data_IF_994558556812
#
_entry.id   IF_994558556812
#
_cell.length_a   1.000
_cell.length_b   1.000
_cell.length_c   1.000
_cell.angle_alpha   90.00
_cell.angle_beta   90.00
_cell.angle_gamma   90.00
#
_symmetry.space_group_name_H-M   'P 1'
#
loop_
_entity.id
_entity.type
_entity.pdbx_description
1 polymer ?
#
# COMPACT_ATOMS: atom_id res chain seq x y z
N UNK A 1 27.56 -10.17 0.70
CA UNK A 1 26.07 -9.98 1.16
C UNK A 1 24.96 -9.10 0.37
N UNK A 2 23.97 -10.47 0.84
CA UNK A 2 22.90 -10.19 0.34
C UNK A 2 21.88 -9.45 0.46
N UNK A 3 21.00 -8.45 -0.33
CA UNK A 3 20.27 -7.29 -0.06
C UNK A 3 18.93 -7.92 0.65
N UNK A 4 19.13 -7.67 1.95
CA UNK A 4 17.60 -8.05 2.43
C UNK A 4 16.37 -7.40 1.94
N UNK A 5 14.96 -7.70 2.46
CA UNK A 5 13.67 -7.21 2.53
C UNK A 5 13.33 -5.83 2.23
N UNK A 6 13.95 -4.99 2.82
CA UNK A 6 14.15 -3.33 3.42
C UNK A 6 14.52 -2.64 2.51
N UNK A 7 15.61 -3.25 1.93
CA UNK A 7 16.30 -2.94 0.58
C UNK A 7 15.50 -2.72 -0.33
N UNK A 8 15.11 -4.10 -0.82
CA UNK A 8 14.23 -3.76 -2.09
C UNK A 8 13.64 -2.98 -2.08
N UNK A 9 12.52 -3.46 -0.76
CA UNK A 9 11.33 -2.17 -0.77
C UNK A 9 12.04 -0.77 -1.02
N UNK A 10 13.14 -0.28 -0.15
CA UNK A 10 13.57 1.07 -0.33
C UNK A 10 13.99 1.43 -1.75
N UNK A 11 14.48 0.47 -2.79
CA UNK A 11 14.64 0.45 -4.11
C UNK A 11 13.67 0.67 -5.10
N UNK A 12 12.49 0.03 -4.56
CA UNK A 12 11.40 -0.29 -5.63
C UNK A 12 10.49 1.45 -5.51
N UNK A 13 10.69 1.83 -4.12
CA UNK A 13 10.39 3.27 -3.54
C UNK A 13 10.69 4.07 -4.32
N UNK A 14 12.48 4.13 -4.59
CA UNK A 14 12.75 5.00 -5.50
C UNK A 14 12.79 4.63 -7.04
N UNK A 15 12.44 3.60 -7.30
CA UNK A 15 12.04 3.75 -9.00
C UNK A 15 10.69 3.89 -9.07
N UNK A 16 10.09 4.06 -7.74
CA UNK A 16 8.52 4.56 -8.27
C UNK A 16 8.59 6.18 -8.15
N UNK A 17 9.13 6.77 -7.51
CA UNK A 17 10.14 8.28 -7.29
C UNK A 17 10.87 8.41 -8.86
N UNK A 18 11.25 8.14 -9.38
CA UNK A 18 12.19 8.61 -10.35
C UNK A 18 11.29 7.73 -11.53
N UNK A 19 10.37 7.30 -11.50
CA UNK A 19 9.36 6.31 -12.99
C UNK A 19 10.48 5.94 -13.46
N UNK A 20 11.26 5.00 -12.66
CA UNK A 20 12.36 4.23 -13.41
C UNK A 20 11.73 2.54 -13.19
N UNK A 21 10.82 2.18 -14.15
CA UNK A 21 10.33 1.48 -14.57
C UNK A 21 11.10 -0.19 -15.22
N UNK A 22 12.51 0.13 -15.22
CA UNK A 22 13.05 -0.81 -16.03
C UNK A 22 13.67 -1.01 -15.01
N UNK A 23 14.82 -0.82 -13.83
CA UNK A 23 14.93 -0.90 -13.02
C UNK A 23 13.83 -1.59 -11.63
N UNK A 24 12.90 -1.32 -11.57
CA UNK A 24 11.83 -2.31 -11.13
C UNK A 24 11.54 -3.35 -11.93
N UNK A 25 11.45 -3.86 -13.30
CA UNK A 25 11.69 -5.16 -13.66
C UNK A 25 12.81 -5.72 -13.21
N UNK A 26 14.09 -5.43 -13.77
CA UNK A 26 14.95 -6.40 -12.65
C UNK A 26 14.86 -6.25 -11.32
N UNK A 27 14.48 -5.80 -10.64
CA UNK A 27 13.98 -6.08 -9.19
C UNK A 27 13.52 -6.93 -8.72
N UNK A 28 12.06 -7.05 -9.69
CA UNK A 28 10.86 -8.18 -9.90
C UNK A 28 11.62 -9.02 -10.32
N UNK A 29 12.14 -9.68 -11.22
CA UNK A 29 12.71 -10.53 -11.61
C UNK A 29 13.59 -11.40 -10.21
N UNK A 30 14.44 -10.38 -9.19
CA UNK A 30 14.95 -11.18 -7.91
C UNK A 30 14.22 -11.52 -7.28
N UNK A 31 13.30 -10.43 -6.78
CA UNK A 31 12.24 -11.09 -5.78
C UNK A 31 11.19 -12.04 -5.93
N UNK A 32 11.18 -12.53 -7.54
CA UNK A 32 10.23 -13.69 -7.56
C UNK A 32 10.68 -15.23 -7.47
N UNK A 33 11.74 -15.29 -6.66
CA UNK A 33 13.02 -16.17 -6.04
C UNK A 33 13.09 -16.24 -4.72
N UNK A 34 12.46 -15.80 -4.15
CA UNK A 34 13.44 -15.16 -2.84
C UNK A 34 12.39 -14.89 -1.35
N UNK A 35 11.15 -14.29 -1.62
CA UNK A 35 9.72 -14.04 -1.08
C UNK A 35 8.66 -15.33 -0.13
N UNK A 36 8.40 -15.42 0.96
CA UNK A 36 7.21 -15.94 1.42
C UNK A 36 6.26 -14.90 0.98
N UNK A 37 4.71 -15.82 0.56
CA UNK A 37 3.30 -14.85 -0.12
C UNK A 37 3.42 -13.93 0.30
N UNK A 38 3.22 -13.97 1.98
CA UNK A 38 2.94 -12.84 2.68
C UNK A 38 4.24 -11.42 2.71
N UNK A 39 5.51 -12.08 2.70
CA UNK A 39 6.07 -10.71 2.60
C UNK A 39 6.31 -9.95 1.23
N UNK A 40 5.63 -10.95 0.26
CA UNK A 40 5.35 -10.57 -1.39
C UNK A 40 5.05 -9.96 -1.47
N UNK A 41 3.30 -9.25 -0.65
CA UNK A 41 2.27 -8.42 -1.07
C UNK A 41 2.78 -7.00 -1.61
N UNK A 42 3.46 -6.97 -0.22
CA UNK A 42 3.94 -5.54 -0.32
C UNK A 42 4.67 -5.44 -1.20
N UNK A 43 5.55 -5.57 -1.90
CA UNK A 43 6.69 -5.31 -2.86
C UNK A 43 5.76 -5.49 -4.52
N UNK A 44 4.41 -6.69 -4.54
CA UNK A 44 3.96 -6.38 -5.75
C UNK A 44 3.03 -5.26 -5.73
N UNK A 45 2.74 -4.65 -4.60
CA UNK A 45 1.91 -3.41 -4.34
C UNK A 45 3.08 -2.05 -5.06
N UNK A 46 4.01 -2.47 -4.58
CA UNK A 46 5.05 -1.38 -4.63
C UNK A 46 5.48 -1.14 -6.38
N UNK A 47 5.79 -2.34 -7.04
CA UNK A 47 5.86 -2.41 -8.16
C UNK A 47 4.81 -2.22 -9.06
N UNK A 48 3.87 -2.90 -9.08
CA UNK A 48 2.78 -2.33 -9.47
C UNK A 48 2.03 -0.95 -9.44
N UNK A 49 2.52 0.23 -8.01
CA UNK A 49 2.97 1.33 -8.24
C UNK A 49 4.15 1.74 -9.61
N UNK A 50 4.92 1.70 -9.60
CA UNK A 50 6.28 1.96 -10.51
C UNK A 50 5.57 1.64 -11.77
N UNK A 51 5.09 0.61 -12.01
CA UNK A 51 4.18 0.45 -13.49
C UNK A 51 3.31 1.40 -13.63
N UNK A 52 2.67 1.44 -13.11
CA UNK A 52 1.29 2.68 -12.82
C UNK A 52 2.04 4.10 -13.04
N UNK A 53 2.82 4.74 -12.26
CA UNK A 53 3.55 5.85 -12.78
C UNK A 53 4.13 5.88 -13.99
N UNK A 54 4.34 4.43 -14.67
CA UNK A 54 4.80 5.18 -16.13
C UNK A 54 4.40 4.69 -17.30
N UNK A 55 3.07 4.25 -16.81
CA UNK A 55 1.56 3.70 -17.83
C UNK A 55 1.88 2.74 -18.69
N UNK A 56 2.31 1.67 -17.79
CA UNK A 56 2.84 0.71 -18.32
C UNK A 56 1.53 -0.67 -17.70
N UNK A 57 0.35 -0.43 -17.84
CA UNK A 57 -1.16 -0.72 -17.69
C UNK A 57 -0.62 -2.32 -18.00
N UNK A 58 -0.30 -3.39 -18.78
CA UNK A 58 -0.16 -4.75 -19.20
C UNK A 58 0.93 -5.12 -17.95
N UNK A 59 1.76 -4.68 -17.76
CA UNK A 59 2.50 -4.67 -16.93
C UNK A 59 1.90 -4.72 -15.29
N UNK A 60 1.18 -3.65 -14.81
CA UNK A 60 -0.25 -3.68 -13.71
C UNK A 60 -0.96 -4.45 -13.92
N UNK A 61 -1.43 -5.18 -14.88
CA UNK A 61 -2.38 -6.37 -15.00
C UNK A 61 -1.33 -8.15 -14.58
N UNK A 62 -0.71 -7.82 -15.39
CA UNK A 62 0.16 -9.25 -15.05
C UNK A 62 0.56 -9.10 -14.08
N UNK A 63 1.22 -7.92 -12.84
CA UNK A 63 1.64 -8.17 -11.60
C UNK A 63 0.01 -8.35 -10.45
N UNK A 64 -0.91 -8.35 -10.92
CA UNK A 64 -2.61 -8.57 -10.32
C UNK A 64 -2.65 -9.51 -10.17
N UNK A 65 -2.68 -10.02 -11.57
CA UNK A 65 -2.60 -11.50 -11.29
C UNK A 65 -2.01 -12.35 -10.77
N UNK A 66 -0.58 -12.22 -10.98
CA UNK A 66 -0.06 -12.90 -9.98
C UNK A 66 -0.42 -12.59 -8.46
N UNK A 67 -0.64 -11.52 -7.99
CA UNK A 67 -1.19 -11.16 -6.37
C UNK A 67 -2.46 -12.19 -6.58
N UNK A 68 -3.13 -12.22 -7.06
CA UNK A 68 -4.38 -13.18 -7.43
C UNK A 68 -4.21 -14.85 -7.28
N UNK A 69 -3.02 -14.84 -7.88
CA UNK A 69 -2.68 -16.66 -8.14
C UNK A 69 -1.94 -16.92 -6.86
N UNK A 70 -1.41 -16.29 -6.21
CA UNK A 70 -0.60 -16.28 -4.98
C UNK A 70 -1.79 -16.23 -3.89
N UNK A 71 -2.59 -15.85 -4.44
CA UNK A 71 -3.86 -15.42 -3.12
C UNK A 71 -3.41 -14.48 -1.82
N UNK A 72 -2.49 -13.53 -2.32
CA UNK A 72 -2.05 -12.51 -1.65
C UNK A 72 -2.60 -11.30 -1.99
N UNK A 73 -3.03 -10.36 -0.89
CA UNK A 73 -3.81 -9.37 -0.77
C UNK A 73 -3.15 -8.20 -0.10
N UNK A 74 -2.63 -7.07 -0.18
CA UNK A 74 -2.14 -5.87 0.28
C UNK A 74 -2.78 -5.76 1.91
N UNK A 75 -1.72 -5.42 2.74
CA UNK A 75 -2.42 -5.73 3.95
C UNK A 75 -3.13 -4.20 4.32
N UNK A 76 -4.30 -4.56 5.32
CA UNK A 76 -4.85 -3.36 5.31
C UNK A 76 -4.24 -2.60 6.29
N UNK A 77 -4.01 -1.33 6.47
CA UNK A 77 -3.00 -0.22 7.14
C UNK A 77 -4.21 -0.70 8.74
N UNK A 78 -3.33 -0.32 8.99
CA UNK A 78 -3.55 -0.75 10.83
C UNK A 78 -2.64 0.32 11.81
N UNK A 79 -3.45 0.90 12.68
CA UNK A 79 -2.82 1.65 13.94
C UNK A 79 -3.51 1.49 14.95
N UNK A 80 -2.96 1.39 16.17
CA UNK A 80 -3.27 1.28 17.57
C UNK A 80 -3.15 2.41 18.57
N UNK A 81 -4.08 2.02 19.73
CA UNK A 81 -3.67 3.54 20.87
C UNK A 81 -3.88 2.59 22.05
N UNK A 82 -2.86 2.65 22.96
CA UNK A 82 -2.86 2.06 24.23
C UNK A 82 -3.59 3.02 25.61
N UNK A 83 -4.56 2.67 25.89
CA UNK A 83 -5.27 3.60 26.69
C UNK A 83 -5.57 2.73 28.42
N UNK A 84 -4.83 3.32 29.65
CA UNK A 84 -4.84 2.67 30.97
C UNK A 84 -4.76 1.20 30.93
N UNK A 85 -3.47 0.64 29.82
CA UNK A 85 -3.07 -0.72 29.73
C UNK A 85 -4.02 -1.66 28.48
N UNK A 86 -4.77 -0.66 27.99
CA UNK A 86 -5.54 -1.77 27.09
C UNK A 86 -5.23 -1.21 25.26
N UNK A 87 -4.74 -2.08 24.65
CA UNK A 87 -4.58 -2.04 23.29
C UNK A 87 -6.15 -1.48 22.50
N UNK A 88 -6.17 -0.41 21.59
CA UNK A 88 -7.59 -0.27 20.82
C UNK A 88 -6.61 -0.11 19.39
N UNK A 89 -7.01 -1.76 18.70
CA UNK A 89 -6.66 -1.56 17.37
C UNK A 89 -7.69 -0.96 16.07
N UNK A 90 -6.96 -0.33 15.09
CA UNK A 90 -8.04 0.23 14.19
C UNK A 90 -7.51 -0.04 12.85
N UNK A 91 -8.40 -0.85 12.13
CA UNK A 91 -7.73 -1.46 10.50
C UNK A 91 -8.88 -0.39 9.53
N UNK A 92 -7.90 0.40 8.54
CA UNK A 92 -8.33 1.04 7.49
C UNK A 92 -9.94 0.34 7.06
N UNK A 93 -10.45 1.17 6.80
CA UNK A 93 -11.88 1.09 6.32
C UNK A 93 -12.75 -0.28 6.87
N UNK A 94 -12.05 -0.27 8.44
CA UNK A 94 -13.17 -1.09 9.04
C UNK A 94 -14.62 -0.34 9.95
N UNK A 95 -14.91 -0.98 10.34
CA UNK A 95 -16.71 -0.31 10.78
C UNK A 95 -17.24 -1.71 12.04
N UNK A 96 -16.46 -2.61 11.64
CA UNK A 96 -16.79 -3.69 12.97
C UNK A 96 -17.05 -3.08 14.64
N UNK A 97 -15.81 -2.23 15.07
CA UNK A 97 -15.77 -1.78 16.29
C UNK A 97 -17.27 -0.85 16.80
N UNK A 98 -17.21 -1.14 18.08
CA UNK A 98 -18.84 -0.70 18.57
C UNK A 98 -18.70 0.58 18.89
N UNK A 99 -17.73 1.29 18.58
CA UNK A 99 -17.43 2.90 18.93
C UNK A 99 -17.46 2.88 17.13
N UNK A 100 -17.51 2.88 15.81
CA UNK A 100 -16.81 2.88 14.41
C UNK A 100 -17.72 4.14 14.42
N UNK A 101 -19.26 4.52 14.73
CA UNK A 101 -20.11 5.38 14.54
C UNK A 101 -19.14 6.90 15.03
N UNK A 102 -18.92 7.37 16.59
CA UNK A 102 -18.49 8.03 16.83
C UNK A 102 -16.73 8.25 16.67
N UNK A 103 -15.99 7.17 16.15
CA UNK A 103 -14.69 7.12 16.03
C UNK A 103 -14.83 8.01 14.27
N UNK A 104 -15.44 7.64 13.13
CA UNK A 104 -15.79 8.47 12.01
C UNK A 104 -16.17 9.89 12.11
N UNK A 105 -16.94 10.19 13.34
CA UNK A 105 -17.78 11.46 13.35
C UNK A 105 -16.48 12.03 13.98
N UNK A 106 -15.80 11.91 14.79
CA UNK A 106 -14.62 12.48 14.74
C UNK A 106 -13.54 12.70 14.17
N UNK A 107 -13.26 11.52 13.64
CA UNK A 107 -12.31 11.79 12.36
C UNK A 107 -13.03 13.06 10.96
N UNK A 108 -14.47 12.60 10.80
CA UNK A 108 -14.84 14.15 10.33
C UNK A 108 -14.73 15.06 10.78
N UNK A 109 -15.13 15.79 11.71
CA UNK A 109 -14.43 16.64 12.23
C UNK A 109 -13.10 17.56 12.71
N UNK A 110 -12.06 16.63 12.74
CA UNK A 110 -10.59 16.89 12.99
C UNK A 110 -10.26 17.08 11.11
N UNK A 111 -10.66 16.08 10.64
CA UNK A 111 -10.13 16.43 9.25
C UNK A 111 -11.23 17.23 8.13
N UNK A 112 -11.82 18.05 8.56
CA UNK A 112 -12.69 18.95 8.29
C UNK A 112 -11.97 20.37 7.80
N UNK A 113 -11.22 20.74 8.39
CA UNK A 113 -10.12 22.41 8.55
C UNK A 113 -9.08 22.25 7.27
N UNK A 114 -8.76 20.82 7.54
CA UNK A 114 -7.73 20.63 6.37
C UNK A 114 -8.36 20.43 5.04
N UNK A 115 -9.44 20.17 4.86
CA UNK A 115 -10.23 19.85 3.64
C UNK A 115 -10.48 21.41 3.20
N UNK A 116 -10.95 22.68 3.79
CA UNK A 116 -11.02 23.65 3.62
C UNK A 116 -9.99 24.75 3.26
N UNK A 117 -8.53 24.12 3.94
CA UNK A 117 -7.11 24.74 3.68
C UNK A 117 -7.04 24.21 1.65
N UNK A 118 -7.74 24.07 1.38
CA UNK A 118 -7.26 23.17 -0.02
C UNK A 118 -6.17 22.05 0.08
N UNK A 119 -5.88 21.42 1.11
CA UNK A 119 -5.51 20.18 1.61
C UNK A 119 -5.89 19.04 0.27
N UNK A 120 -5.37 19.05 -1.04
CA UNK A 120 -5.64 17.87 -1.89
C UNK A 120 -5.32 16.63 -1.07
N UNK A 121 -6.12 15.41 -0.68
CA UNK A 121 -5.93 14.83 -0.07
C UNK A 121 -5.15 13.69 -1.37
N UNK A 122 -3.80 13.27 -1.35
CA UNK A 122 -2.86 12.50 -2.24
C UNK A 122 -4.02 11.58 -2.17
N UNK A 123 -5.09 11.50 -3.14
CA UNK A 123 -5.40 10.40 -3.54
C UNK A 123 -4.80 10.20 -4.83
N UNK A 124 -4.39 10.54 -5.83
CA UNK A 124 -3.39 10.62 -7.02
C UNK A 124 -2.37 9.72 -6.75
N UNK A 125 -2.07 9.46 -5.24
CA UNK A 125 -1.25 7.98 -5.10
C UNK A 125 -1.36 6.77 -4.74
N UNK A 126 -3.49 6.68 -4.14
CA UNK A 126 -3.80 6.09 -3.70
C UNK A 126 -5.35 5.68 -4.42
N UNK A 127 -5.27 5.52 -5.40
CA UNK A 127 -6.11 4.89 -6.55
C UNK A 127 -5.21 5.14 -7.83
N UNK A 128 -4.84 3.59 -7.95
CA UNK A 128 -4.76 2.12 -8.81
C UNK A 128 -5.88 1.44 -8.29
N UNK A 129 -6.93 1.84 -8.40
CA UNK A 129 -8.42 0.97 -8.34
C UNK A 129 -7.88 -0.13 -7.30
N UNK A 130 -8.31 -0.18 -6.35
CA UNK A 130 -9.97 -0.76 -5.19
C UNK A 130 -11.09 -0.76 -6.85
N UNK A 131 -10.44 -1.78 -7.66
CA UNK A 131 -12.10 -2.05 -8.35
C UNK A 131 -12.44 -3.67 -7.38
N UNK A 132 -13.58 -3.75 -7.32
CA UNK A 132 -14.55 -4.99 -7.28
C UNK A 132 -13.98 -5.85 -7.42
#
# INVERSE_FOLDING_TARGET
MNPNEAVWGALLGGCRLHKNAELASHVAKKLTVALDPDQAAGYLVLLSNVYASTKRWLDVASVRQKMVKMGVRKPRGRSWVQINGVVHDFVAGDRTHKHASVIYEMLGEITRPSLQEGSKPGISDMLSHAAE
#
